data_IF_132022054256
#
_entry.id   IF_132022054256
#
_cell.length_a   1.000
_cell.length_b   1.000
_cell.length_c   1.000
_cell.angle_alpha   90.00
_cell.angle_beta   90.00
_cell.angle_gamma   90.00
#
_symmetry.space_group_name_H-M   'P 1'
#
loop_
_entity.id
_entity.type
_entity.pdbx_description
1 polymer ?
#
# COMPACT_ATOMS: atom_id res chain seq x y z
N UNK A 1 33.15 -8.81 10.79
CA UNK A 1 31.27 -9.10 10.80
C UNK A 1 30.58 -8.49 12.04
N UNK A 2 31.15 -9.23 12.89
CA UNK A 2 30.26 -8.58 14.48
C UNK A 2 30.71 -7.39 14.55
N UNK A 3 32.31 -6.98 14.87
CA UNK A 3 32.48 -6.13 15.25
C UNK A 3 32.09 -4.64 14.46
N UNK A 4 31.75 -4.69 12.82
CA UNK A 4 31.36 -3.37 12.40
C UNK A 4 29.93 -3.81 12.74
N UNK A 5 29.11 -4.05 13.01
CA UNK A 5 27.86 -4.27 13.57
C UNK A 5 27.42 -4.01 14.99
N UNK A 6 28.36 -4.04 15.59
CA UNK A 6 28.29 -3.57 17.09
C UNK A 6 28.74 -2.20 17.14
N UNK A 7 29.36 -1.98 16.15
CA UNK A 7 30.22 -0.23 16.10
C UNK A 7 29.02 0.31 15.37
N UNK A 8 27.49 -0.17 15.00
CA UNK A 8 26.53 0.49 14.53
C UNK A 8 25.28 0.11 15.46
N UNK A 9 25.63 -0.30 16.77
CA UNK A 9 24.67 -0.65 17.85
C UNK A 9 23.59 -2.11 17.27
N UNK A 10 24.16 -2.88 16.10
CA UNK A 10 23.54 -3.95 16.29
C UNK A 10 24.24 -5.91 16.60
N UNK A 11 23.46 -5.90 17.16
CA UNK A 11 23.73 -7.13 18.62
C UNK A 11 23.41 -8.36 17.66
N UNK A 12 24.18 -8.98 16.87
CA UNK A 12 24.08 -10.70 16.33
C UNK A 12 25.04 -11.33 16.61
N UNK A 13 24.59 -12.65 16.71
CA UNK A 13 25.67 -13.99 16.77
C UNK A 13 25.87 -14.14 15.40
N UNK A 14 27.13 -15.08 15.62
CA UNK A 14 27.84 -15.61 14.26
C UNK A 14 26.79 -16.56 13.78
N UNK A 15 25.77 -17.12 14.33
CA UNK A 15 25.32 -18.65 13.90
C UNK A 15 24.08 -17.64 13.74
N UNK A 16 23.27 -17.19 14.37
CA UNK A 16 22.41 -15.98 13.29
C UNK A 16 22.98 -15.37 11.96
N UNK A 17 24.11 -14.60 11.72
CA UNK A 17 24.71 -14.36 10.62
C UNK A 17 25.01 -15.75 9.79
N UNK A 18 25.39 -16.84 9.96
CA UNK A 18 25.25 -18.02 9.37
C UNK A 18 23.97 -18.72 8.87
N UNK A 19 23.08 -18.67 9.32
CA UNK A 19 21.69 -18.98 9.22
C UNK A 19 21.17 -18.18 8.06
N UNK A 20 21.42 -16.86 8.23
CA UNK A 20 21.04 -16.24 7.19
C UNK A 20 21.64 -16.36 6.10
N UNK A 21 23.09 -16.96 5.68
CA UNK A 21 23.86 -17.20 4.31
C UNK A 21 23.17 -18.60 3.45
N UNK A 22 22.68 -19.27 4.85
CA UNK A 22 22.04 -20.22 4.21
C UNK A 22 20.75 -20.52 4.00
N UNK A 23 19.95 -19.68 4.25
CA UNK A 23 19.03 -18.80 3.76
C UNK A 23 19.13 -18.02 2.72
N UNK A 24 20.39 -17.83 1.88
CA UNK A 24 20.52 -17.05 0.74
C UNK A 24 20.07 -15.37 1.13
N UNK A 25 19.88 -15.08 2.58
CA UNK A 25 19.95 -13.43 2.34
C UNK A 25 21.23 -12.42 2.45
N UNK A 26 22.14 -13.21 2.67
CA UNK A 26 23.42 -12.92 2.49
C UNK A 26 24.57 -13.36 1.84
N UNK A 27 25.38 -12.86 1.09
CA UNK A 27 26.57 -13.36 0.35
C UNK A 27 27.50 -14.09 1.44
N UNK A 28 28.45 -15.54 0.88
CA UNK A 28 28.98 -15.84 1.59
C UNK A 28 30.51 -14.87 1.87
N UNK A 29 30.99 -14.76 2.60
CA UNK A 29 32.44 -14.15 2.38
C UNK A 29 33.42 -15.03 1.53
N UNK A 30 33.99 -14.48 0.64
CA UNK A 30 35.77 -14.53 0.05
C UNK A 30 36.52 -15.50 1.08
N UNK A 31 36.66 -16.59 1.01
CA UNK A 31 37.74 -16.60 1.66
C UNK A 31 39.05 -17.15 0.90
N UNK A 32 40.07 -16.79 1.56
CA UNK A 32 41.87 -16.85 0.93
C UNK A 32 42.33 -18.23 2.04
N UNK A 33 43.22 -18.99 1.08
CA UNK A 33 43.71 -20.32 2.00
C UNK A 33 44.99 -19.90 2.17
N UNK A 34 45.50 -19.93 3.82
CA UNK A 34 46.60 -19.45 4.64
C UNK A 34 47.92 -20.58 3.97
N UNK A 35 47.44 -21.71 3.16
CA UNK A 35 48.42 -22.42 3.14
C UNK A 35 48.05 -23.75 3.47
N UNK A 36 48.60 -25.16 3.37
CA UNK A 36 48.58 -26.42 3.99
C UNK A 36 48.43 -26.31 5.52
N UNK A 37 47.68 -26.53 6.36
CA UNK A 37 47.83 -26.67 7.92
C UNK A 37 47.46 -25.42 8.53
N UNK A 38 47.27 -24.30 7.58
CA UNK A 38 46.95 -22.77 7.84
C UNK A 38 45.53 -21.92 8.08
N UNK A 39 44.78 -22.90 7.61
CA UNK A 39 43.21 -22.38 7.68
C UNK A 39 42.90 -21.79 6.81
N UNK A 40 41.87 -20.48 6.76
CA UNK A 40 41.10 -19.61 5.55
C UNK A 40 41.25 -18.40 6.47
N UNK A 41 41.82 -17.25 5.80
CA UNK A 41 41.05 -15.92 6.84
C UNK A 41 39.60 -15.73 5.31
N UNK A 42 39.39 -14.52 6.23
CA UNK A 42 38.23 -13.63 5.43
C UNK A 42 39.19 -12.75 4.36
N UNK A 43 39.17 -12.57 2.91
CA UNK A 43 40.07 -11.40 2.62
C UNK A 43 39.71 -10.11 2.97
N UNK A 44 38.66 -9.76 2.99
CA UNK A 44 37.70 -8.75 3.21
C UNK A 44 36.39 -8.52 3.46
N UNK A 45 35.59 -8.13 4.43
CA UNK A 45 34.47 -8.19 4.62
C UNK A 45 33.78 -6.72 3.69
N UNK A 46 32.99 -6.81 2.75
CA UNK A 46 32.38 -5.98 1.79
C UNK A 46 31.42 -5.51 2.85
N UNK A 47 31.59 -3.63 2.36
CA UNK A 47 30.36 -2.72 3.48
C UNK A 47 29.23 -3.13 3.31
N UNK A 48 28.86 -3.28 1.61
CA UNK A 48 27.62 -3.76 1.51
C UNK A 48 26.20 -4.67 2.36
N UNK A 49 27.46 -5.81 2.79
CA UNK A 49 27.10 -6.79 3.52
C UNK A 49 27.05 -6.58 4.93
N UNK A 50 27.61 -5.55 5.13
CA UNK A 50 27.63 -4.92 6.54
C UNK A 50 26.23 -4.56 6.65
N UNK A 51 26.03 -3.84 6.09
CA UNK A 51 24.77 -2.57 5.37
C UNK A 51 23.66 -3.35 5.41
N UNK A 52 23.90 -4.72 4.60
CA UNK A 52 22.30 -5.63 4.85
C UNK A 52 21.89 -6.34 5.53
N UNK A 53 23.17 -6.91 6.64
CA UNK A 53 23.12 -7.74 7.87
C UNK A 53 22.52 -6.89 8.96
N UNK A 54 22.66 -5.46 9.00
CA UNK A 54 22.47 -4.49 9.86
C UNK A 54 20.88 -4.19 9.51
N UNK A 55 20.43 -4.04 8.26
CA UNK A 55 19.10 -4.15 7.83
C UNK A 55 18.20 -5.51 8.25
N UNK A 56 19.15 -6.13 7.78
CA UNK A 56 17.95 -7.45 8.87
C UNK A 56 18.08 -7.23 9.79
N UNK A 57 19.18 -7.01 10.67
CA UNK A 57 18.97 -7.56 12.23
C UNK A 57 17.75 -6.54 12.80
N UNK A 58 17.55 -4.71 12.09
CA UNK A 58 17.03 -4.32 12.69
C UNK A 58 15.04 -4.97 12.18
N UNK A 59 14.69 -5.69 11.38
CA UNK A 59 13.26 -5.84 11.47
C UNK A 59 13.28 -7.04 11.97
N UNK A 60 14.61 -8.24 11.88
CA UNK A 60 14.24 -9.50 12.59
C UNK A 60 13.84 -9.57 14.00
N UNK A 61 12.66 -9.76 14.28
CA UNK A 61 12.17 -9.76 15.84
C UNK A 61 12.09 -11.04 16.63
N UNK A 62 12.08 -11.31 17.40
CA UNK A 62 12.07 -13.21 18.04
C UNK A 62 10.87 -13.67 18.06
N UNK A 63 10.20 -14.47 17.39
CA UNK A 63 9.23 -15.09 17.15
C UNK A 63 8.31 -15.07 16.25
N UNK A 64 8.93 -13.87 15.51
CA UNK A 64 8.63 -13.81 13.65
C UNK A 64 9.71 -14.47 12.65
N UNK A 65 8.07 -14.71 11.73
CA UNK A 65 8.74 -14.90 10.32
C UNK A 65 9.78 -14.50 9.85
N UNK A 66 11.21 -15.06 9.38
CA UNK A 66 12.36 -14.08 8.53
C UNK A 66 11.36 -13.73 7.17
N UNK A 67 10.62 -14.14 6.79
CA UNK A 67 10.33 -13.37 5.13
C UNK A 67 9.13 -11.98 5.35
N UNK A 68 9.06 -11.56 6.69
CA UNK A 68 7.93 -10.77 7.13
C UNK A 68 9.60 -9.51 6.97
N UNK A 69 10.41 -9.78 7.70
CA UNK A 69 12.05 -8.74 8.04
C UNK A 69 12.32 -8.83 6.50
N UNK A 70 12.14 -9.77 5.71
CA UNK A 70 12.61 -9.57 4.35
C UNK A 70 12.06 -8.17 3.64
N UNK A 71 10.39 -8.21 3.87
CA UNK A 71 9.70 -7.54 3.31
C UNK A 71 9.66 -6.30 3.44
N UNK A 72 10.13 -6.10 5.15
CA UNK A 72 10.00 -4.79 5.72
C UNK A 72 11.41 -4.03 5.46
N UNK A 73 12.55 -4.81 5.71
CA UNK A 73 14.12 -4.47 4.17
C UNK A 73 13.89 -4.28 3.50
N UNK A 74 12.68 -4.91 2.36
CA UNK A 74 12.69 -4.59 1.08
C UNK A 74 12.28 -2.72 1.06
N UNK A 75 10.91 -2.73 1.67
CA UNK A 75 10.61 -1.54 1.95
C UNK A 75 11.08 -0.57 2.46
N UNK A 76 12.09 -0.64 3.37
CA UNK A 76 13.39 0.29 3.92
C UNK A 76 14.67 0.69 2.63
N UNK A 77 14.44 -0.45 1.52
CA UNK A 77 15.50 -0.52 0.95
C UNK A 77 15.11 0.97 -0.48
N UNK A 78 13.95 1.04 -0.38
CA UNK A 78 12.78 1.73 -1.45
C UNK A 78 12.86 3.55 -0.71
N UNK A 79 12.95 3.51 0.08
CA UNK A 79 13.01 5.15 1.24
C UNK A 79 14.02 5.96 0.73
N UNK A 80 13.78 7.15 0.50
CA UNK A 80 14.87 8.06 0.32
C UNK A 80 15.43 8.50 1.11
N UNK A 81 16.82 8.54 1.18
CA UNK A 81 17.84 8.15 1.88
C UNK A 81 17.94 9.56 2.49
N UNK A 82 18.21 9.75 3.81
CA UNK A 82 18.00 11.30 4.54
C UNK A 82 20.11 11.57 4.24
N UNK A 83 19.80 13.23 4.34
CA UNK A 83 21.45 13.29 3.92
C UNK A 83 21.97 13.21 5.15
N UNK A 84 23.76 12.27 4.87
CA UNK A 84 24.31 12.02 5.83
C UNK A 84 23.85 10.19 6.80
N UNK A 85 23.09 9.98 5.66
CA UNK A 85 22.26 8.41 6.17
C UNK A 85 23.35 7.41 4.75
N UNK A 86 23.34 6.27 5.42
CA UNK A 86 24.14 5.42 4.46
C UNK A 86 22.99 4.41 4.19
N UNK A 87 22.72 4.89 2.43
CA UNK A 87 21.73 3.80 1.43
C UNK A 87 21.15 2.21 2.24
N UNK A 88 20.07 1.89 2.42
CA UNK A 88 20.20 0.30 2.44
C UNK A 88 20.27 -0.82 1.51
N UNK A 89 21.01 -1.55 0.99
CA UNK A 89 20.84 -2.10 0.04
C UNK A 89 19.88 -2.97 -0.36
N UNK A 90 19.56 -3.23 -1.23
CA UNK A 90 18.30 -4.27 -1.71
C UNK A 90 18.39 -5.50 -1.20
N UNK A 91 17.25 -6.28 -0.97
CA UNK A 91 17.38 -7.55 -0.16
C UNK A 91 17.72 -8.40 -1.72
N UNK A 92 17.88 -9.66 -1.32
CA UNK A 92 18.11 -10.52 -2.18
C UNK A 92 16.28 -10.93 -3.09
N UNK A 93 16.26 -10.34 -4.54
CA UNK A 93 14.94 -10.25 -5.03
C UNK A 93 14.38 -11.74 -5.33
N UNK A 94 15.10 -12.83 -5.26
CA UNK A 94 14.74 -13.98 -5.03
C UNK A 94 13.50 -14.30 -3.61
N UNK A 95 14.35 -13.44 -2.42
CA UNK A 95 13.87 -14.18 -1.09
C UNK A 95 13.03 -12.95 -0.82
N UNK A 96 12.65 -11.62 -1.77
CA UNK A 96 11.60 -10.96 -1.63
C UNK A 96 10.70 -11.68 -2.33
N UNK A 97 10.42 -12.07 -3.53
CA UNK A 97 9.48 -12.99 -4.42
C UNK A 97 8.65 -14.20 -3.61
N UNK A 98 9.80 -15.13 -2.57
CA UNK A 98 9.30 -16.32 -1.88
C UNK A 98 8.23 -15.31 -0.47
N UNK A 99 8.92 -14.21 0.17
CA UNK A 99 8.01 -13.11 0.77
C UNK A 99 7.07 -13.44 0.74
N UNK A 100 6.76 -12.20 -0.42
CA UNK A 100 5.32 -11.80 -1.46
C UNK A 100 4.49 -13.19 -1.47
N UNK A 101 4.65 -14.05 -2.10
CA UNK A 101 4.03 -14.99 -2.86
C UNK A 101 3.53 -15.59 -1.10
N UNK A 102 4.57 -15.89 -0.23
CA UNK A 102 4.10 -16.74 1.05
C UNK A 102 3.04 -15.74 1.97
N UNK A 103 3.24 -14.86 1.44
CA UNK A 103 2.30 -13.81 2.51
C UNK A 103 1.31 -13.45 1.97
N UNK A 104 1.00 -13.42 0.74
CA UNK A 104 -0.19 -13.17 -0.18
C UNK A 104 -1.06 -14.47 -0.31
N UNK A 105 -0.27 -16.03 -0.26
CA UNK A 105 -1.17 -17.24 -0.27
C UNK A 105 -1.51 -17.18 0.96
N UNK A 106 -0.79 -16.64 2.06
CA UNK A 106 -2.01 -16.31 3.82
C UNK A 106 -3.08 -15.66 3.97
N UNK A 107 -3.35 -14.46 2.77
CA UNK A 107 -3.88 -13.31 2.99
C UNK A 107 -5.48 -13.33 3.20
N UNK A 108 -6.17 -12.64 3.55
CA UNK A 108 -7.79 -12.81 3.71
C UNK A 108 -7.87 -12.47 2.07
N UNK A 109 -7.47 -11.71 1.71
CA UNK A 109 -7.94 -11.61 0.06
C UNK A 109 -8.12 -12.90 -0.86
N UNK A 110 -7.02 -13.32 -1.11
CA UNK A 110 -6.65 -14.64 -1.50
C UNK A 110 -7.21 -16.08 -1.11
N UNK A 111 -7.72 -16.19 0.47
CA UNK A 111 -8.68 -16.96 1.07
C UNK A 111 -9.79 -17.13 0.39
N UNK A 112 -9.88 -15.71 0.91
CA UNK A 112 -11.63 -15.84 0.26
C UNK A 112 -12.15 -16.20 -1.28
N UNK A 113 -11.29 -15.88 -1.90
CA UNK A 113 -11.34 -16.01 -3.35
C UNK A 113 -11.02 -17.19 -4.12
N UNK A 114 -9.78 -17.89 -3.25
CA UNK A 114 -10.03 -19.50 -3.27
C UNK A 114 -11.41 -20.15 -2.51
N UNK A 115 -11.77 -19.96 -1.61
CA UNK A 115 -13.18 -20.37 -1.05
C UNK A 115 -14.36 -20.24 -1.78
N UNK A 116 -14.38 -18.64 -2.54
CA UNK A 116 -15.38 -18.47 -3.39
C UNK A 116 -15.24 -19.47 -4.76
N UNK A 117 -13.93 -19.58 -5.69
CA UNK A 117 -13.94 -20.79 -6.89
C UNK A 117 -14.05 -22.15 -6.08
N UNK A 118 -14.10 -22.96 -4.95
CA UNK A 118 -14.18 -24.22 -4.20
C UNK A 118 -15.95 -23.70 -4.05
N UNK A 119 -16.52 -22.89 -4.44
CA UNK A 119 -17.94 -23.06 -3.93
C UNK A 119 -19.13 -22.72 -5.12
N UNK A 120 -17.92 -22.60 -6.12
CA UNK A 120 -18.68 -22.53 -7.66
C UNK A 120 -19.35 -23.85 -7.81
N UNK A 121 -20.62 -23.53 -8.42
CA UNK A 121 -21.41 -25.00 -8.69
C UNK A 121 -21.77 -26.05 -7.77
N UNK A 122 -21.96 -25.27 -6.53
CA UNK A 122 -22.87 -25.80 -5.34
C UNK A 122 -23.85 -25.40 -5.12
N UNK A 123 -24.68 -24.13 -6.08
CA UNK A 123 -25.64 -24.29 -5.56
C UNK A 123 -26.10 -22.92 -4.51
N UNK A 124 -26.89 -23.19 -3.92
CA UNK A 124 -27.28 -21.51 -2.89
C UNK A 124 -26.55 -22.09 -1.61
N UNK A 125 -26.40 -23.56 -1.49
CA UNK A 125 -26.01 -23.61 -0.43
C UNK A 125 -23.99 -23.57 0.07
N UNK A 126 -23.35 -23.16 -2.12
CA UNK A 126 -22.20 -22.64 -1.39
C UNK A 126 -22.21 -21.01 -1.51
N UNK A 127 -22.83 -20.39 -2.35
CA UNK A 127 -23.05 -19.04 -1.82
C UNK A 127 -23.57 -18.53 -0.18
N UNK A 128 -24.26 -19.31 0.22
CA UNK A 128 -24.56 -19.02 1.89
C UNK A 128 -23.22 -18.88 2.80
N UNK A 129 -22.39 -20.21 2.35
CA UNK A 129 -21.70 -20.20 3.00
C UNK A 129 -20.34 -19.46 2.98
N UNK A 130 -19.92 -18.84 1.55
CA UNK A 130 -18.87 -17.72 1.34
C UNK A 130 -19.52 -16.18 1.69
N UNK A 131 -20.85 -16.17 1.94
CA UNK A 131 -21.67 -14.97 2.51
C UNK A 131 -21.17 -15.08 4.05
N UNK A 132 -21.05 -16.19 4.40
CA UNK A 132 -21.09 -16.52 6.40
C UNK A 132 -19.57 -16.73 6.49
N UNK A 133 -18.64 -17.01 5.10
CA UNK A 133 -17.26 -17.19 5.44
C UNK A 133 -16.93 -15.40 5.08
N UNK A 134 -17.16 -15.00 4.27
CA UNK A 134 -16.63 -13.44 4.25
C UNK A 134 -17.39 -12.51 5.21
N UNK A 135 -18.38 -12.62 5.93
CA UNK A 135 -18.82 -11.65 6.93
C UNK A 135 -17.80 -12.07 8.36
N UNK A 136 -17.53 -12.85 8.21
CA UNK A 136 -15.99 -12.95 9.39
C UNK A 136 -14.92 -12.77 9.53
N UNK A 137 -14.27 -13.20 7.85
CA UNK A 137 -13.11 -12.50 7.71
C UNK A 137 -12.76 -11.40 7.02
N UNK A 138 -13.85 -10.44 6.83
CA UNK A 138 -13.92 -9.20 6.16
C UNK A 138 -14.50 -7.95 7.78
N UNK A 139 -13.60 -7.46 8.20
CA UNK A 139 -13.69 -6.26 9.21
C UNK A 139 -14.74 -5.10 8.71
N UNK A 140 -15.47 -4.56 9.17
CA UNK A 140 -15.71 -3.60 8.55
C UNK A 140 -14.81 -2.34 8.26
N UNK A 141 -14.49 -1.92 7.29
CA UNK A 141 -13.54 -1.04 6.81
C UNK A 141 -13.87 0.39 7.10
N UNK A 142 -13.92 1.25 8.08
CA UNK A 142 -14.39 2.69 7.41
C UNK A 142 -13.37 3.21 6.58
N UNK A 143 -13.65 3.65 5.36
CA UNK A 143 -12.98 4.68 4.59
C UNK A 143 -12.87 5.84 5.24
N UNK A 144 -11.63 6.48 4.70
CA UNK A 144 -11.54 7.80 5.29
C UNK A 144 -12.41 8.93 4.46
N UNK A 145 -12.98 9.56 5.37
CA UNK A 145 -13.64 11.00 4.80
C UNK A 145 -12.98 12.00 3.62
N UNK A 146 -13.75 12.43 2.55
CA UNK A 146 -12.85 13.16 1.88
C UNK A 146 -12.05 14.22 2.38
N UNK A 147 -10.64 14.56 2.16
CA UNK A 147 -10.43 15.38 2.79
C UNK A 147 -10.74 16.54 2.54
N UNK A 148 -11.20 16.72 1.21
CA UNK A 148 -11.51 18.25 1.36
C UNK A 148 -12.89 18.36 1.57
N UNK A 149 -13.87 17.34 1.81
CA UNK A 149 -15.19 17.65 3.17
C UNK A 149 -14.46 17.57 4.35
N UNK A 150 -13.25 17.23 5.07
CA UNK A 150 -13.14 17.05 5.83
C UNK A 150 -12.51 18.71 6.28
N UNK A 151 -11.63 19.52 5.19
CA UNK A 151 -11.46 20.37 5.82
C UNK A 151 -12.54 21.63 5.32
N UNK A 152 -13.34 21.25 4.85
CA UNK A 152 -14.25 22.59 4.96
C UNK A 152 -15.41 22.33 5.92
N UNK A 153 -15.48 20.93 6.55
CA UNK A 153 -15.88 20.80 8.11
C UNK A 153 -15.25 21.75 9.16
N UNK A 154 -13.87 21.00 9.35
CA UNK A 154 -12.95 22.34 9.94
C UNK A 154 -13.32 23.65 9.64
N UNK A 155 -12.91 23.60 8.90
CA UNK A 155 -13.16 25.08 8.81
C UNK A 155 -14.65 25.92 9.24
N UNK A 156 -15.62 25.48 8.86
CA UNK A 156 -16.78 25.88 9.17
C UNK A 156 -17.27 25.37 10.76
N UNK A 157 -16.58 24.83 11.57
CA UNK A 157 -16.32 24.33 12.71
C UNK A 157 -17.39 23.41 13.03
N UNK A 158 -18.23 22.46 11.83
CA UNK A 158 -18.91 21.94 12.16
C UNK A 158 -18.30 20.29 11.94
N UNK A 159 -19.15 19.44 12.34
CA UNK A 159 -18.95 17.82 12.98
C UNK A 159 -18.45 17.61 11.77
N UNK A 160 -16.95 16.87 11.49
CA UNK A 160 -16.49 16.46 9.99
C UNK A 160 -17.62 15.42 9.46
N UNK A 161 -17.68 15.18 8.36
CA UNK A 161 -19.00 14.58 7.52
C UNK A 161 -18.19 13.15 7.54
N UNK A 162 -18.81 12.17 8.52
CA UNK A 162 -18.46 10.61 8.26
C UNK A 162 -19.41 10.48 7.27
N UNK A 163 -18.53 10.44 5.79
CA UNK A 163 -19.78 9.52 4.86
C UNK A 163 -20.08 8.51 5.16
N UNK A 164 -21.75 9.06 5.23
CA UNK A 164 -22.81 8.11 5.82
C UNK A 164 -22.87 6.84 4.73
N UNK A 165 -22.44 7.10 3.67
CA UNK A 165 -22.50 5.72 2.57
C UNK A 165 -21.31 5.33 2.54
N UNK A 166 -21.06 4.09 3.37
CA UNK A 166 -20.08 2.89 3.45
C UNK A 166 -20.03 2.07 2.55
N UNK A 167 -19.36 2.14 2.08
CA UNK A 167 -19.00 0.39 1.08
C UNK A 167 -19.88 -0.53 2.23
N UNK A 168 -20.43 -0.97 2.49
CA UNK A 168 -21.37 -2.04 3.26
C UNK A 168 -19.78 -3.35 2.98
N UNK A 169 -20.01 -4.15 4.24
CA UNK A 169 -19.02 -5.43 4.10
C UNK A 169 -19.20 -6.64 2.73
N UNK A 170 -20.91 -6.08 2.42
CA UNK A 170 -21.64 -7.10 1.31
C UNK A 170 -20.86 -6.49 0.35
N UNK A 171 -20.92 -5.51 0.06
CA UNK A 171 -20.09 -4.65 -1.77
C UNK A 171 -18.92 -5.68 -2.01
N UNK A 172 -17.77 -5.52 -0.99
CA UNK A 172 -16.66 -6.48 -1.17
C UNK A 172 -16.72 -8.01 -1.00
N UNK A 173 -17.82 -8.67 -0.66
CA UNK A 173 -18.44 -10.28 -1.08
C UNK A 173 -18.98 -10.19 -2.54
N UNK A 174 -19.67 -9.43 -2.46
CA UNK A 174 -20.53 -8.74 -4.18
C UNK A 174 -19.09 -9.41 -4.97
N UNK A 175 -18.21 -8.34 -5.04
CA UNK A 175 -16.93 -8.76 -5.89
C UNK A 175 -15.94 -10.22 -5.45
N UNK A 176 -15.95 -10.72 -4.85
CA UNK A 176 -15.42 -11.87 -4.55
C UNK A 176 -16.16 -13.08 -4.67
N UNK A 177 -17.50 -13.07 -4.65
CA UNK A 177 -18.47 -13.70 -5.45
C UNK A 177 -18.46 -13.57 -7.00
N UNK A 178 -18.35 -12.44 -7.22
CA UNK A 178 -18.41 -12.67 -8.64
C UNK A 178 -17.42 -12.83 -9.42
N UNK A 179 -16.34 -12.94 -8.95
CA UNK A 179 -14.84 -13.06 -8.71
C UNK A 179 -15.05 -14.85 -8.98
N UNK A 180 -15.18 -15.24 -7.67
CA UNK A 180 -15.01 -16.85 -7.68
C UNK A 180 -16.51 -17.71 -8.40
N UNK A 181 -17.55 -17.36 -8.27
CA UNK A 181 -19.10 -18.02 -8.45
C UNK A 181 -19.22 -17.43 -9.95
N UNK A 182 -18.67 -16.38 -10.38
CA UNK A 182 -19.07 -15.58 -11.77
C UNK A 182 -20.49 -14.55 -11.55
N UNK A 183 -20.11 -13.71 -12.39
CA UNK A 183 -21.12 -12.27 -12.64
C UNK A 183 -22.67 -12.66 -12.22
N UNK A 184 -22.86 -14.10 -13.26
CA UNK A 184 -24.28 -13.98 -13.76
C UNK A 184 -24.74 -14.83 -12.48
N UNK A 185 -24.15 -15.27 -11.21
CA UNK A 185 -24.29 -15.72 -9.98
C UNK A 185 -24.72 -14.48 -8.90
N UNK A 186 -24.14 -12.95 -9.09
CA UNK A 186 -24.63 -11.84 -8.48
C UNK A 186 -25.28 -11.49 -8.77
N UNK A 187 -25.24 -10.65 -10.06
CA UNK A 187 -26.75 -10.43 -10.45
C UNK A 187 -25.37 -8.77 -10.91
N UNK A 188 -25.87 -8.55 -12.04
CA UNK A 188 -25.71 -7.14 -12.46
C UNK A 188 -25.80 -5.77 -11.18
N UNK A 189 -27.03 -6.15 -10.62
CA UNK A 189 -27.89 -5.07 -9.69
C UNK A 189 -26.60 -4.92 -8.18
N UNK A 190 -26.46 -6.10 -7.73
CA UNK A 190 -25.76 -6.31 -6.79
C UNK A 190 -23.97 -5.58 -7.10
N UNK A 191 -23.91 -6.14 -8.07
CA UNK A 191 -22.39 -5.62 -8.55
C UNK A 191 -22.44 -4.13 -9.11
N UNK A 192 -23.37 -3.27 -9.44
CA UNK A 192 -24.08 -1.89 -9.54
C UNK A 192 -23.35 -1.35 -8.50
N UNK A 193 -24.22 -1.86 -7.31
CA UNK A 193 -24.32 -1.44 -5.95
C UNK A 193 -22.35 -1.33 -5.65
N UNK A 194 -21.91 -2.38 -5.82
CA UNK A 194 -20.14 -2.77 -5.32
C UNK A 194 -19.37 -2.18 -5.72
N UNK A 195 -19.71 -1.94 -7.24
CA UNK A 195 -18.74 -0.79 -7.95
C UNK A 195 -19.02 0.31 -7.52
N UNK A 196 -19.89 1.11 -7.42
CA UNK A 196 -20.33 2.18 -7.24
C UNK A 196 -19.59 2.36 -5.58
N UNK A 197 -20.07 1.91 -4.47
CA UNK A 197 -19.31 1.88 -3.34
C UNK A 197 -17.57 1.89 -3.32
N UNK A 198 -17.33 0.56 -4.14
CA UNK A 198 -16.28 1.05 -4.62
C UNK A 198 -15.46 2.67 -4.91
N UNK A 199 -16.03 3.20 -5.48
CA UNK A 199 -16.35 4.78 -6.17
C UNK A 199 -15.29 4.40 -7.75
N UNK A 200 -15.74 3.14 -7.92
CA UNK A 200 -14.88 2.91 -9.67
C UNK A 200 -15.44 3.62 -10.94
N UNK A 201 -14.42 4.24 -11.41
CA UNK A 201 -14.65 5.18 -12.46
C UNK A 201 -15.21 6.69 -11.97
N UNK A 202 -15.93 6.77 -10.72
CA UNK A 202 -16.81 7.69 -10.08
C UNK A 202 -17.86 7.59 -10.33
N UNK A 203 -18.69 6.69 -11.05
CA UNK A 203 -20.20 5.94 -11.56
C UNK A 203 -20.93 5.94 -10.48
N UNK A 204 -22.16 6.03 -10.56
CA UNK A 204 -23.29 5.96 -9.33
C UNK A 204 -23.59 4.40 -9.79
N UNK A 205 -24.58 3.95 -8.54
CA UNK A 205 -24.81 2.77 -8.78
C UNK A 205 -25.95 2.56 -10.02
N UNK A 206 -26.54 3.99 -10.15
CA UNK A 206 -27.19 3.70 -11.75
C UNK A 206 -26.58 3.71 -12.90
N UNK A 207 -25.42 4.62 -13.22
CA UNK A 207 -24.48 4.40 -14.26
C UNK A 207 -24.09 3.03 -14.31
N UNK A 208 -23.77 2.52 -13.23
CA UNK A 208 -23.47 0.84 -13.05
C UNK A 208 -24.29 -0.27 -13.74
N UNK A 209 -25.33 -0.19 -12.55
CA UNK A 209 -26.71 -0.73 -13.55
C UNK A 209 -27.08 -0.59 -15.18
N UNK A 210 -26.87 0.57 -15.48
CA UNK A 210 -27.50 0.65 -16.99
C UNK A 210 -26.16 0.20 -17.82
N UNK A 211 -25.08 0.48 -17.71
CA UNK A 211 -23.96 -0.16 -18.39
C UNK A 211 -23.65 -1.66 -18.15
N UNK A 212 -23.76 -2.63 -16.87
CA UNK A 212 -24.17 -3.79 -16.80
C UNK A 212 -25.03 -4.47 -17.77
N UNK A 213 -26.14 -3.91 -17.82
CA UNK A 213 -27.76 -4.19 -17.60
C UNK A 213 -27.44 -4.48 -19.57
N UNK A 214 -26.92 -3.30 -20.23
CA UNK A 214 -26.77 -3.07 -21.80
C UNK A 214 -25.71 -4.29 -22.44
N UNK A 215 -24.81 -4.42 -21.33
CA UNK A 215 -23.32 -5.66 -21.73
C UNK A 215 -24.45 -7.37 -21.49
N UNK A 216 -25.69 -7.43 -20.59
CA UNK A 216 -26.40 -8.63 -20.27
C UNK A 216 -26.85 -8.82 -21.88
N UNK A 217 -27.85 -7.18 -22.27
CA UNK A 217 -28.28 -7.73 -23.45
C UNK A 217 -27.82 -7.23 -24.82
N UNK A 218 -26.37 -7.44 -24.54
CA UNK A 218 -25.57 -7.22 -25.77
C UNK A 218 -25.11 -6.13 -26.66
N UNK A 219 -25.49 -5.05 -25.89
CA UNK A 219 -25.87 -3.72 -26.71
C UNK A 219 -24.54 -2.76 -27.21
N UNK A 220 -24.00 -3.43 -25.76
CA UNK A 220 -22.31 -2.99 -25.69
C UNK A 220 -21.48 -3.87 -25.80
N UNK A 221 -20.20 -3.60 -25.89
CA UNK A 221 -19.19 -5.50 -25.84
C UNK A 221 -19.20 -5.81 -24.89
N UNK A 222 -19.26 -6.84 -24.85
CA UNK A 222 -19.27 -7.75 -23.31
C UNK A 222 -18.02 -7.58 -22.45
N UNK A 223 -18.38 -7.49 -21.27
CA UNK A 223 -17.63 -6.73 -20.20
C UNK A 223 -16.57 -8.20 -19.97
N UNK A 224 -15.42 -7.86 -20.55
CA UNK A 224 -14.41 -8.89 -19.77
C UNK A 224 -14.29 -9.27 -18.23
N UNK A 225 -14.89 -9.90 -18.00
CA UNK A 225 -14.95 -10.55 -17.09
C UNK A 225 -14.08 -11.57 -16.29
N UNK A 226 -13.05 -11.82 -17.10
CA UNK A 226 -11.91 -12.89 -17.62
C UNK A 226 -10.84 -11.90 -16.66
N UNK A 227 -11.25 -10.70 -16.88
CA UNK A 227 -10.10 -9.43 -16.08
C UNK A 227 -10.20 -9.62 -14.83
N UNK A 228 -11.15 -9.42 -14.16
CA UNK A 228 -12.03 -9.40 -12.37
C UNK A 228 -10.93 -11.11 -12.38
N UNK A 229 -11.30 -11.62 -13.16
CA UNK A 229 -10.24 -13.28 -12.03
C UNK A 229 -9.07 -12.51 -12.25
N UNK A 230 -8.11 -12.28 -13.57
CA UNK A 230 -6.87 -12.07 -13.68
C UNK A 230 -6.81 -10.94 -12.24
N UNK A 231 -7.22 -9.77 -12.20
CA UNK A 231 -7.16 -9.23 -11.17
C UNK A 231 -7.46 -9.43 -9.33
N UNK A 232 -8.33 -10.54 -9.43
CA UNK A 232 -8.35 -11.25 -7.84
C UNK A 232 -7.50 -12.19 -7.94
N UNK A 233 -6.34 -12.02 -8.62
CA UNK A 233 -4.91 -13.34 -8.82
C UNK A 233 -3.76 -12.45 -8.00
N UNK A 234 -3.92 -11.85 -6.63
CA UNK A 234 -2.91 -11.29 -6.55
C UNK A 234 -1.53 -12.28 -6.40
N UNK A 235 -1.15 -13.34 -6.41
CA UNK A 235 -0.15 -14.05 -6.36
C UNK A 235 0.62 -14.16 -7.81
N UNK A 236 -0.39 -14.70 -8.87
CA UNK A 236 -0.09 -14.93 -10.33
C UNK A 236 1.22 -13.54 -10.47
N UNK A 237 0.55 -12.40 -10.54
CA UNK A 237 1.44 -11.43 -11.03
C UNK A 237 2.48 -11.17 -10.27
N UNK A 238 3.08 -11.21 -8.71
CA UNK A 238 4.30 -11.60 -8.10
C UNK A 238 4.92 -12.36 -8.35
N UNK A 239 4.16 -13.87 -8.90
CA UNK A 239 5.22 -15.00 -9.27
C UNK A 239 5.83 -14.86 -10.78
N UNK A 240 4.67 -14.10 -11.78
CA UNK A 240 5.64 -13.64 -13.31
C UNK A 240 6.39 -12.86 -13.46
N UNK A 241 6.04 -11.28 -12.26
CA UNK A 241 6.96 -10.00 -12.72
C UNK A 241 8.68 -10.47 -12.37
N UNK A 242 9.21 -9.63 -12.99
CA UNK A 242 10.60 -9.69 -12.96
C UNK A 242 11.07 -9.08 -12.02
N UNK A 243 12.88 -8.97 -12.11
CA UNK A 243 13.70 -8.18 -10.21
C UNK A 243 13.21 -6.69 -10.40
N UNK A 244 13.05 -6.13 -11.54
CA UNK A 244 12.79 -4.95 -11.87
C UNK A 244 11.88 -4.58 -12.00
N UNK A 245 10.59 -5.07 -12.45
CA UNK A 245 8.91 -5.07 -12.08
C UNK A 245 8.84 -4.93 -10.35
N UNK A 246 9.41 -5.55 -9.40
CA UNK A 246 9.29 -5.80 -8.21
C UNK A 246 9.90 -4.53 -7.68
N UNK A 247 11.01 -4.21 -7.97
CA UNK A 247 11.67 -2.53 -7.30
C UNK A 247 10.66 -1.81 -8.38
N UNK A 248 10.34 -1.66 -9.61
CA UNK A 248 9.27 -0.45 -9.41
C UNK A 248 8.13 -0.53 -8.96
N UNK A 249 7.69 -1.24 -8.87
CA UNK A 249 6.06 -1.63 -8.13
C UNK A 249 6.32 -0.89 -6.60
N UNK A 250 7.26 -1.21 -6.11
CA UNK A 250 8.09 -0.93 -4.55
C UNK A 250 8.03 0.56 -4.75
N UNK A 251 8.71 1.04 -5.63
CA UNK A 251 8.65 2.55 -5.96
C UNK A 251 7.46 3.33 -6.54
N UNK A 252 6.87 2.89 -7.31
CA UNK A 252 5.02 3.25 -7.13
C UNK A 252 4.28 3.31 -5.86
N UNK A 253 4.62 2.10 -5.08
CA UNK A 253 3.66 2.44 -4.16
C UNK A 253 4.25 2.99 -2.73
N UNK A 254 5.93 3.61 -2.44
CA UNK A 254 5.96 4.60 -1.30
C UNK A 254 5.84 5.83 -1.96
N UNK A 255 5.96 5.84 -3.81
CA UNK A 255 5.80 7.06 -4.01
C UNK A 255 4.09 7.73 -3.74
N UNK A 256 2.77 6.71 -4.31
CA UNK A 256 1.81 7.16 -4.53
C UNK A 256 1.03 7.44 -2.73
N UNK A 257 2.36 6.29 -1.94
CA UNK A 257 1.81 6.35 -0.30
C UNK A 257 2.20 8.44 0.31
N UNK A 258 3.45 8.58 -0.53
CA UNK A 258 3.74 10.20 -0.29
C UNK A 258 2.65 10.96 -0.69
N UNK A 259 2.07 10.75 -1.91
CA UNK A 259 1.19 12.04 -2.56
C UNK A 259 -0.05 11.80 -2.09
N UNK A 260 -0.59 10.70 -1.19
CA UNK A 260 -1.46 9.77 -0.43
C UNK A 260 -1.33 10.58 0.99
N UNK A 261 -0.50 10.50 1.28
CA UNK A 261 -0.03 11.13 2.80
C UNK A 261 -0.46 12.61 2.61
N UNK A 262 0.19 13.76 1.82
CA UNK A 262 -0.17 15.04 1.78
C UNK A 262 -1.62 15.10 1.20
N UNK A 263 -2.58 14.30 0.31
CA UNK A 263 -3.44 14.15 0.29
C UNK A 263 -4.73 14.46 1.62
N UNK A 264 -4.35 14.04 1.96
CA UNK A 264 -5.17 13.53 3.76
C UNK A 264 -4.75 14.42 4.07
N UNK A 265 -3.36 15.21 4.62
CA UNK A 265 -3.11 15.95 5.50
C UNK A 265 -3.74 17.79 5.08
N UNK A 266 -4.55 17.62 3.61
CA UNK A 266 -5.00 18.42 3.41
C UNK A 266 -6.23 18.85 4.32
N UNK A 267 -7.17 17.80 4.59
CA UNK A 267 -7.59 17.53 5.43
C UNK A 267 -7.41 18.42 6.98
N UNK A 268 -6.52 17.72 7.42
CA UNK A 268 -5.73 18.58 8.33
C UNK A 268 -5.48 19.58 8.47
N UNK A 269 -5.95 20.57 7.40
CA UNK A 269 -5.86 21.83 7.49
C UNK A 269 -4.03 22.07 6.96
N UNK A 270 -3.48 20.97 6.50
CA UNK A 270 -2.32 21.59 5.99
C UNK A 270 -2.54 23.20 4.87
N UNK A 271 -1.47 23.92 4.96
CA UNK A 271 -1.52 25.59 3.87
C UNK A 271 -1.68 24.63 1.94
N UNK A 272 -2.59 25.45 1.70
CA UNK A 272 -3.25 24.63 0.28
C UNK A 272 -2.26 25.73 -0.86
N UNK A 273 -1.33 25.01 -1.17
CA UNK A 273 -0.51 26.02 -2.55
C UNK A 273 -1.28 25.15 -3.81
N UNK A 274 -0.66 26.20 -4.89
CA UNK A 274 -1.36 25.74 -5.96
C UNK A 274 -0.46 24.58 -6.78
N UNK A 275 0.62 24.21 -6.44
CA UNK A 275 0.90 22.98 -6.61
C UNK A 275 0.27 22.13 -5.84
N UNK A 276 0.04 22.15 -4.81
CA UNK A 276 -0.49 21.04 -3.76
C UNK A 276 -2.10 20.29 -4.30
N UNK A 277 -2.88 21.15 -4.46
CA UNK A 277 -4.02 21.72 -5.21
C UNK A 277 -3.69 21.25 -6.32
N UNK A 278 -3.28 21.58 -7.72
CA UNK A 278 -2.79 20.97 -8.63
C UNK A 278 -2.58 19.43 -8.86
N UNK A 279 -1.80 18.74 -7.48
CA UNK A 279 -1.31 17.05 -7.38
C UNK A 279 -2.54 16.68 -7.01
N UNK A 280 -4.07 17.28 -6.00
CA UNK A 280 -4.97 16.74 -5.64
C UNK A 280 -5.78 16.77 -6.45
N UNK A 281 -6.15 17.61 -7.74
CA UNK A 281 -6.97 17.51 -8.45
C UNK A 281 -6.47 16.21 -9.62
N UNK A 282 -5.89 16.48 -10.08
CA UNK A 282 -5.13 15.22 -10.85
C UNK A 282 -5.48 13.73 -10.14
N UNK A 283 -5.28 13.44 -8.73
CA UNK A 283 -5.69 12.61 -7.99
C UNK A 283 -7.52 11.87 -8.30
N UNK A 284 -8.36 13.03 -7.94
CA UNK A 284 -9.37 13.59 -8.20
C UNK A 284 -10.23 13.04 -9.96
N UNK A 285 -9.37 13.77 -10.46
CA UNK A 285 -9.70 13.66 -11.88
C UNK A 285 -9.72 12.12 -12.11
N UNK A 286 -8.86 11.15 -11.73
CA UNK A 286 -8.67 9.56 -12.04
C UNK A 286 -9.62 9.53 -11.28
N UNK A 287 -9.91 9.61 -10.67
CA UNK A 287 -11.16 9.01 -9.27
C UNK A 287 -10.52 7.84 -8.20
N UNK A 288 -9.57 8.29 -8.26
CA UNK A 288 -8.50 7.14 -7.22
C UNK A 288 -8.39 7.22 -5.95
N UNK A 289 -8.54 8.15 -5.32
CA UNK A 289 -8.88 8.61 -4.08
C UNK A 289 -9.48 7.10 -3.44
N UNK A 290 -10.52 6.78 -3.31
CA UNK A 290 -10.76 5.03 -2.60
C UNK A 290 -10.20 4.15 -2.83
N UNK A 291 -9.62 3.95 -3.84
CA UNK A 291 -8.50 3.04 -3.85
C UNK A 291 -7.17 3.59 -3.42
N UNK A 292 -6.32 4.18 -3.29
CA UNK A 292 -5.52 5.25 -2.45
C UNK A 292 -5.83 5.38 -0.96
N UNK A 293 -6.93 5.22 -0.36
CA UNK A 293 -7.69 5.49 1.00
C UNK A 293 -7.30 3.71 1.31
N UNK A 294 -7.68 2.74 0.15
CA UNK A 294 -8.27 1.26 0.65
C UNK A 294 -6.63 1.04 0.57
N UNK A 295 -5.77 1.08 -0.33
CA UNK A 295 -4.18 0.45 -0.60
C UNK A 295 -3.65 1.09 0.36
N UNK A 296 -3.26 2.33 0.92
CA UNK A 296 -1.97 2.83 1.54
C UNK A 296 -3.08 3.64 2.87
N UNK A 297 -2.02 2.30 4.21
CA UNK A 297 -2.13 2.69 5.16
C UNK A 297 -0.69 3.47 5.88
N UNK A 298 -0.49 4.75 6.57
CA UNK A 298 0.40 5.70 6.66
C UNK A 298 1.48 4.91 7.59
N UNK A 299 1.02 3.43 8.32
CA UNK A 299 2.16 2.13 8.60
C UNK A 299 1.32 0.95 8.60
N UNK A 300 2.01 0.49 7.41
CA UNK A 300 1.16 -0.93 6.62
C UNK A 300 1.81 -1.99 7.90
N UNK A 301 1.53 -2.80 8.33
CA UNK A 301 1.90 -4.51 8.41
C UNK A 301 2.48 -4.88 7.11
N UNK A 302 3.59 -5.80 6.84
CA UNK A 302 4.32 -6.30 6.06
C UNK A 302 2.57 -7.17 5.02
N UNK A 303 2.05 -7.66 5.76
CA UNK A 303 0.82 -8.09 5.26
C UNK A 303 -0.26 -7.30 3.88
N UNK A 304 -0.04 -5.80 4.64
CA UNK A 304 -0.68 -4.96 4.02
C UNK A 304 0.42 -4.85 2.74
N UNK A 305 1.68 -4.18 2.99
CA UNK A 305 2.99 -4.01 2.36
C UNK A 305 2.64 -4.86 0.80
N UNK A 306 2.27 -6.73 1.02
CA UNK A 306 3.13 -7.24 -0.19
C UNK A 306 0.95 -7.63 -0.76
N UNK A 307 -0.09 -7.13 -0.10
CA UNK A 307 -0.86 -7.16 -0.84
C UNK A 307 -1.09 -5.37 -1.92
N UNK A 308 -0.57 -4.06 -1.14
CA UNK A 308 -0.29 -3.33 -1.99
C UNK A 308 0.02 -3.38 -2.79
N UNK A 309 1.55 -3.56 -2.91
CA UNK A 309 2.73 -3.82 -3.72
C UNK A 309 2.11 -4.89 -4.98
N UNK A 310 1.53 -5.69 -4.71
CA UNK A 310 0.84 -6.62 -5.95
C UNK A 310 -0.25 -5.77 -6.93
N UNK A 311 -0.71 -4.95 -6.20
CA UNK A 311 -2.14 -4.19 -7.03
C UNK A 311 -0.43 -2.90 -7.73
N UNK A 312 0.27 -2.56 -6.97
CA UNK A 312 1.17 -1.63 -7.64
C UNK A 312 1.93 -2.39 -8.69
N UNK A 313 2.20 -3.78 -9.17
CA UNK A 313 2.50 -4.33 -10.45
C UNK A 313 1.15 -3.50 -11.67
N UNK A 314 0.16 -3.23 -11.38
CA UNK A 314 -1.18 -2.89 -12.60
C UNK A 314 -0.70 -1.84 -12.87
N UNK A 315 -0.73 -1.45 -14.47
CA UNK A 315 -1.04 -0.33 -14.89
C UNK A 315 -1.46 0.95 -14.61
N UNK A 316 -2.21 0.77 -14.10
CA UNK A 316 -3.23 2.21 -13.44
C UNK A 316 -2.33 2.77 -12.88
N UNK A 317 -1.91 2.41 -11.25
CA UNK A 317 -0.83 2.72 -10.80
C UNK A 317 0.35 3.59 -10.90
N UNK A 318 0.89 2.45 -11.94
CA UNK A 318 2.75 2.91 -12.69
C UNK A 318 2.03 4.30 -13.08
N UNK A 319 0.91 4.57 -13.74
CA UNK A 319 0.73 5.28 -14.88
C UNK A 319 0.32 6.67 -14.11
N UNK A 320 -0.60 6.46 -12.88
CA UNK A 320 -0.82 7.97 -11.94
C UNK A 320 0.41 8.10 -11.20
N UNK A 321 1.65 7.22 -10.49
CA UNK A 321 2.19 7.62 -9.73
C UNK A 321 3.29 8.33 -11.29
N UNK A 322 3.65 8.02 -12.32
CA UNK A 322 4.61 8.86 -13.51
C UNK A 322 3.91 10.21 -13.21
N UNK A 323 2.60 10.28 -13.66
CA UNK A 323 1.38 11.09 -13.99
C UNK A 323 1.93 12.72 -12.83
N UNK A 324 1.42 12.26 -11.25
CA UNK A 324 2.24 12.61 -9.83
C UNK A 324 3.63 13.03 -9.99
N UNK A 325 4.48 12.42 -10.74
CA UNK A 325 5.89 12.67 -10.31
C UNK A 325 6.34 13.54 -11.68
N UNK A 326 6.02 13.78 -12.88
CA UNK A 326 5.89 14.55 -14.10
C UNK A 326 5.37 16.70 -13.53
N UNK A 327 4.22 15.91 -12.50
CA UNK A 327 3.63 17.48 -12.38
C UNK A 327 4.00 17.81 -11.25
N UNK A 328 5.02 17.21 -10.14
CA UNK A 328 5.87 17.69 -9.02
C UNK A 328 7.26 18.00 -9.63
N UNK A 329 7.48 17.69 -11.32
CA UNK A 329 8.75 18.05 -11.50
C UNK A 329 8.19 19.25 -12.24
N UNK A 330 7.41 19.76 -12.66
CA UNK A 330 7.07 20.92 -13.12
C UNK A 330 6.77 22.33 -12.57
N UNK A 331 6.03 21.65 -11.05
CA UNK A 331 5.89 22.81 -10.09
C UNK A 331 6.45 22.12 -8.94
N UNK A 332 7.73 22.23 -8.69
CA UNK A 332 8.73 22.10 -7.16
C UNK A 332 8.36 22.60 -5.80
N UNK A 333 7.51 23.46 -5.96
CA UNK A 333 7.30 24.64 -4.88
C UNK A 333 6.37 23.71 -4.11
N UNK A 334 6.36 22.62 -3.96
CA UNK A 334 5.24 21.79 -2.96
C UNK A 334 4.75 22.73 -1.72
N UNK A 335 5.79 22.94 -1.27
CA UNK A 335 5.71 23.74 0.08
C UNK A 335 6.13 25.62 0.64
N UNK A 336 6.22 25.78 -0.75
CA UNK A 336 6.23 27.23 -0.97
C UNK A 336 4.93 27.65 -1.11
N UNK A 337 4.83 28.74 0.14
CA UNK A 337 3.54 29.55 0.39
C UNK A 337 3.85 30.60 -0.67
N UNK A 338 2.68 31.20 -1.24
CA UNK A 338 3.16 32.74 -2.20
C UNK A 338 3.22 33.79 -1.23
N UNK A 339 4.27 34.38 -1.79
CA UNK A 339 4.28 35.62 -0.51
C UNK A 339 4.98 35.47 0.76
N UNK A 340 5.49 34.46 0.78
CA UNK A 340 6.47 33.45 1.80
C UNK A 340 7.45 33.28 1.34
N UNK A 341 9.14 33.78 1.51
CA UNK A 341 10.15 33.49 1.66
C UNK A 341 10.93 32.43 2.74
N UNK A 342 10.43 31.73 3.70
CA UNK A 342 10.35 31.09 4.35
C UNK A 342 10.81 29.74 3.79
N UNK A 343 9.96 28.91 3.00
CA UNK A 343 9.47 27.93 2.10
C UNK A 343 9.02 27.05 3.21
N UNK A 344 9.95 25.60 2.95
CA UNK A 344 9.09 23.91 3.72
C UNK A 344 9.28 24.55 5.45
N UNK A 345 10.25 25.94 6.06
CA UNK A 345 9.87 26.02 6.98
C UNK A 345 8.82 26.29 7.75
N UNK A 346 8.41 27.62 6.95
CA UNK A 346 7.45 28.48 7.14
C UNK A 346 5.82 28.33 6.66
N UNK A 347 5.95 26.94 6.14
CA UNK A 347 4.73 26.18 5.32
C UNK A 347 4.81 25.47 7.03
N UNK A 348 5.28 24.64 7.63
CA UNK A 348 5.42 23.40 8.55
C UNK A 348 5.24 24.74 9.89
N UNK A 349 5.47 25.86 9.83
CA UNK A 349 5.04 26.48 11.16
C UNK A 349 3.49 27.14 10.94
N UNK A 350 3.24 27.18 9.76
CA UNK A 350 1.69 28.00 9.30
C UNK A 350 0.94 26.34 10.02
N UNK A 351 1.41 25.92 9.22
CA UNK A 351 0.29 24.39 9.87
C UNK A 351 0.27 23.94 11.30
N UNK A 352 1.56 23.69 11.50
CA UNK A 352 1.29 23.83 13.50
C UNK A 352 0.76 24.65 14.09
N UNK A 353 0.34 26.34 13.54
CA UNK A 353 -0.36 27.08 14.05
C UNK A 353 -1.75 27.10 14.29
N UNK A 354 -2.56 26.05 12.71
CA UNK A 354 -3.32 26.28 12.35
C UNK A 354 -3.77 24.97 13.08
N UNK A 355 -3.16 23.87 13.16
CA UNK A 355 -3.53 22.60 14.16
C UNK A 355 -3.59 23.44 16.02
N UNK A 356 -2.62 23.85 16.39
CA UNK A 356 -3.00 24.39 17.77
C UNK A 356 -4.55 25.46 17.72
N UNK A 357 -4.65 26.18 16.60
CA UNK A 357 -5.85 27.16 16.76
C UNK A 357 -6.96 25.75 16.79
N UNK A 358 -7.22 24.87 15.92
CA UNK A 358 -8.06 24.02 15.89
C UNK A 358 -8.51 23.42 16.94
N UNK A 359 -7.53 23.10 18.40
CA UNK A 359 -7.27 22.36 19.20
C UNK A 359 -7.77 23.32 20.36
N UNK A 360 -7.70 24.49 20.20
CA UNK A 360 -8.11 25.87 21.58
C UNK A 360 -9.81 26.16 21.13
N UNK A 361 -10.18 25.84 19.83
CA UNK A 361 -11.56 26.08 19.42
C UNK A 361 -12.14 24.86 20.21
N UNK A 362 -11.88 23.59 19.75
CA UNK A 362 -12.51 22.10 20.02
C UNK A 362 -12.48 22.43 21.74
N UNK A 363 -11.30 22.97 22.20
CA UNK A 363 -11.56 22.73 23.73
C UNK A 363 -11.85 23.71 24.99
N UNK A 364 -12.44 24.44 23.83
CA UNK A 364 -13.58 25.71 25.36
C UNK A 364 -14.69 24.67 25.11
N UNK A 365 -15.11 24.65 26.43
CA UNK A 365 -16.30 24.15 26.86
C UNK A 365 -17.49 25.43 26.94
N UNK A 366 -18.62 25.37 26.15
CA UNK A 366 -19.61 26.22 26.30
C UNK A 366 -19.80 26.73 27.55
N UNK A 367 -19.56 27.73 27.59
CA UNK A 367 -19.27 28.57 28.80
C UNK A 367 -21.04 29.32 28.76
N UNK A 368 -21.88 28.20 29.47
CA UNK A 368 -23.21 29.10 29.58
C UNK A 368 -23.13 30.01 30.41
N UNK A 369 -23.05 31.23 30.07
CA UNK A 369 -23.46 32.69 30.71
C UNK A 369 -24.23 33.29 30.33
#
# INVERSE_FOLDING_TARGET
MIRKLAAREVVVTASQLESWRRAGLLPRHRRRGLGRGRGSVVDAVDPVVVESAAALARHLRQGRDRRLAVLEWFAEAGMAVRPGTVQVPEPPIGAVRQALVWVLEGSVSHRLVEFARSAAGTGEEGQDGLYATAGRLVAPRRGAANPALVRAALEAGEDVPVEAERPDSGSMVHVVAAIGLGVEEVGADALAEAFAAFGMYGLTVEDWAQMLGAAERGEVPPVDWGLLEQHADVVGPVKRASDEELVRARTVLLGLRWFYGLYVMHGLLMPDTPAQAALRQRIDEWGMFPFLDHLITISPSPGQFAESLAVCLEPPFDNLYEALMEQLAEDSDIFSIPGDETGAVGFGEKWVRAMAELKEAGGAPASVG
#
